data_IF_421082999885
#
_entry.id   IF_421082999885
#
_cell.length_a   1.000
_cell.length_b   1.000
_cell.length_c   1.000
_cell.angle_alpha   90.00
_cell.angle_beta   90.00
_cell.angle_gamma   90.00
#
_symmetry.space_group_name_H-M   'P 1'
#
loop_
_entity.id
_entity.type
_entity.pdbx_description
1 polymer ?
#
# COMPACT_ATOMS: atom_id res chain seq x y z
N UNK A 1 -3.69 1.42 25.56
CA UNK A 1 -2.79 0.47 25.26
C UNK A 1 -2.07 0.53 24.01
N UNK A 2 -0.63 0.20 23.95
CA UNK A 2 -0.01 0.52 22.73
C UNK A 2 0.84 -0.91 22.37
N UNK A 3 0.25 -1.36 20.83
CA UNK A 3 0.34 -2.07 19.46
C UNK A 3 2.02 -1.90 19.42
N UNK A 4 2.80 -2.74 19.56
CA UNK A 4 3.86 -2.74 18.66
C UNK A 4 4.66 -3.63 18.52
N UNK A 5 5.69 -3.81 17.03
CA UNK A 5 6.55 -5.04 16.69
C UNK A 5 7.49 -5.60 17.78
N UNK A 6 7.55 -4.91 19.21
CA UNK A 6 8.52 -5.40 20.36
C UNK A 6 9.68 -4.68 20.40
N UNK A 7 10.22 -3.63 19.02
CA UNK A 7 11.66 -2.98 19.23
C UNK A 7 11.86 -2.73 20.53
N UNK A 8 13.16 -2.17 21.04
CA UNK A 8 13.65 -1.87 21.95
C UNK A 8 13.40 0.07 21.97
N UNK A 9 13.36 0.53 21.18
CA UNK A 9 12.53 1.79 20.85
C UNK A 9 11.41 2.05 21.75
N UNK A 10 10.73 1.24 21.98
CA UNK A 10 8.99 1.33 22.69
C UNK A 10 8.95 0.78 24.60
N UNK A 11 10.29 0.60 24.40
CA UNK A 11 10.82 0.48 26.54
C UNK A 11 10.43 1.52 27.14
N UNK A 12 10.43 2.64 26.66
CA UNK A 12 9.81 4.37 26.89
C UNK A 12 8.52 4.08 27.25
N UNK A 13 7.90 3.44 26.32
CA UNK A 13 6.14 3.40 26.55
C UNK A 13 5.87 2.68 27.71
N UNK A 14 6.24 1.52 27.90
CA UNK A 14 6.33 1.12 29.51
C UNK A 14 6.90 2.05 30.39
N UNK A 15 7.57 2.56 30.30
CA UNK A 15 8.17 3.71 31.51
C UNK A 15 7.00 4.95 31.96
N UNK A 16 6.37 5.23 30.76
CA UNK A 16 5.61 6.34 31.02
C UNK A 16 4.17 5.86 30.82
N UNK A 17 4.04 4.21 32.15
CA UNK A 17 2.45 3.99 32.19
C UNK A 17 1.83 3.34 31.43
N UNK A 18 2.62 3.35 30.25
CA UNK A 18 1.40 3.23 28.85
C UNK A 18 1.36 1.50 29.13
N UNK A 19 0.12 0.79 28.69
CA UNK A 19 0.29 -0.54 28.65
C UNK A 19 0.64 -0.61 27.18
N UNK A 20 1.58 -1.98 27.10
CA UNK A 20 2.62 -2.30 26.04
C UNK A 20 2.35 -3.92 25.02
N UNK A 21 1.40 -3.89 24.08
CA UNK A 21 1.19 -5.10 23.80
C UNK A 21 1.91 -5.09 22.23
N UNK A 22 2.85 -6.08 22.99
CA UNK A 22 4.28 -6.53 21.76
C UNK A 22 3.63 -7.59 21.19
N UNK A 23 3.69 -7.37 19.41
CA UNK A 23 3.27 -8.73 18.51
C UNK A 23 4.90 -8.85 17.42
N UNK A 24 5.68 -9.60 18.30
CA UNK A 24 6.99 -9.96 17.80
C UNK A 24 6.72 -11.42 16.97
N UNK A 25 7.14 -10.92 15.19
CA UNK A 25 7.12 -12.18 14.56
C UNK A 25 8.21 -13.03 14.58
N UNK A 26 8.45 -13.67 15.51
CA UNK A 26 9.35 -14.98 16.20
C UNK A 26 8.46 -16.11 15.09
N UNK A 27 8.97 -16.68 14.06
CA UNK A 27 8.59 -17.56 13.22
C UNK A 27 7.32 -18.19 13.10
N UNK A 28 6.05 -17.00 13.37
CA UNK A 28 4.74 -17.07 13.44
C UNK A 28 4.31 -16.72 11.99
N UNK A 29 3.59 -18.07 11.19
CA UNK A 29 3.36 -17.33 9.76
C UNK A 29 2.12 -15.96 9.88
N UNK A 30 2.31 -15.65 8.69
CA UNK A 30 1.21 -14.48 8.82
C UNK A 30 0.10 -14.99 8.48
N UNK A 31 -0.67 -15.98 8.16
CA UNK A 31 -2.12 -16.39 8.72
C UNK A 31 -2.03 -16.52 10.43
N UNK A 32 -1.42 -16.78 10.97
CA UNK A 32 -1.26 -17.00 12.45
C UNK A 32 -1.28 -15.44 13.13
N UNK A 33 -1.58 -14.70 12.30
CA UNK A 33 -1.43 -13.09 13.28
C UNK A 33 -2.63 -12.41 12.76
N UNK A 34 -3.54 -12.09 13.26
CA UNK A 34 -5.00 -11.57 12.81
C UNK A 34 -5.11 -10.32 12.04
N UNK A 35 -3.78 -9.01 12.73
CA UNK A 35 -3.04 -8.45 12.50
C UNK A 35 -2.61 -7.81 11.36
N UNK A 36 -2.12 -9.40 10.34
CA UNK A 36 -1.80 -9.53 9.12
C UNK A 36 -3.00 -9.79 8.21
N UNK A 37 -3.92 -10.34 9.02
CA UNK A 37 -5.58 -10.49 7.65
C UNK A 37 -5.65 -9.71 7.02
N UNK A 38 -5.83 -8.38 7.28
CA UNK A 38 -6.36 -7.54 6.25
C UNK A 38 -5.37 -7.00 4.97
N UNK A 39 -3.55 -7.27 6.35
CA UNK A 39 -2.27 -6.85 4.92
C UNK A 39 -2.90 -8.17 3.60
N UNK A 40 -2.42 -9.32 4.00
CA UNK A 40 -3.24 -10.19 2.73
C UNK A 40 -4.32 -9.91 2.42
N UNK A 41 -5.81 -9.38 2.43
CA UNK A 41 -6.40 -9.07 1.83
C UNK A 41 -5.66 -8.30 1.02
N UNK A 42 -5.49 -7.61 1.33
CA UNK A 42 -5.03 -5.89 0.60
C UNK A 42 -4.01 -6.36 -1.14
N UNK A 43 -3.01 -6.90 -0.55
CA UNK A 43 -2.12 -8.17 -1.43
C UNK A 43 -2.95 -8.78 -2.19
N UNK A 44 -4.04 -9.61 -1.76
CA UNK A 44 -4.47 -10.31 -2.62
C UNK A 44 -5.32 -9.79 -3.75
N UNK A 45 -6.17 -8.73 -2.87
CA UNK A 45 -6.82 -7.86 -4.10
C UNK A 45 -5.88 -7.56 -5.05
N UNK A 46 -5.24 -6.16 -4.71
CA UNK A 46 -3.46 -5.84 -5.45
C UNK A 46 -3.61 -7.11 -6.51
N UNK A 47 -2.72 -8.11 -6.13
CA UNK A 47 -2.52 -8.88 -7.35
C UNK A 47 -4.09 -9.60 -8.46
N UNK A 48 -4.82 -9.61 -7.99
CA UNK A 48 -6.08 -9.73 -8.80
C UNK A 48 -5.84 -8.83 -9.88
N UNK A 49 -6.26 -7.82 -9.15
CA UNK A 49 -6.26 -6.59 -9.85
C UNK A 49 -5.05 -6.06 -11.23
N UNK A 50 -4.31 -6.63 -10.68
CA UNK A 50 -3.18 -6.55 -11.37
C UNK A 50 -3.24 -7.70 -12.36
N UNK A 51 -3.74 -8.57 -12.76
CA UNK A 51 -4.01 -10.05 -13.30
C UNK A 51 -4.91 -9.40 -13.98
N UNK A 52 -6.20 -9.58 -13.28
CA UNK A 52 -6.97 -8.64 -14.37
C UNK A 52 -7.27 -7.95 -15.09
N UNK A 53 -6.57 -6.37 -15.00
CA UNK A 53 -6.22 -5.15 -15.48
C UNK A 53 -5.17 -5.50 -16.73
N UNK A 54 -4.04 -6.26 -16.65
CA UNK A 54 -2.84 -6.22 -17.54
C UNK A 54 -2.68 -7.66 -17.79
N UNK A 55 -3.22 -8.05 -19.18
CA UNK A 55 -2.91 -9.28 -19.54
C UNK A 55 -1.42 -9.56 -20.32
N UNK A 56 -0.72 -8.97 -20.57
CA UNK A 56 0.03 -8.48 -21.26
C UNK A 56 1.09 -8.16 -20.73
N UNK A 57 1.82 -8.94 -19.88
CA UNK A 57 2.39 -8.65 -18.57
C UNK A 57 3.68 -8.05 -18.56
N UNK A 58 3.94 -7.04 -19.55
CA UNK A 58 5.39 -6.13 -19.30
C UNK A 58 5.49 -5.35 -17.81
N UNK A 59 5.27 -6.49 -16.62
CA UNK A 59 5.03 -5.90 -15.49
C UNK A 59 6.44 -4.98 -14.91
N UNK A 60 7.78 -5.78 -15.51
CA UNK A 60 8.91 -5.13 -14.54
C UNK A 60 8.94 -3.80 -15.61
N UNK A 61 8.48 -3.21 -16.93
CA UNK A 61 8.28 -2.51 -17.30
C UNK A 61 7.56 -1.09 -16.81
N UNK A 62 6.48 -1.67 -16.28
CA UNK A 62 5.57 -0.72 -15.58
C UNK A 62 5.18 -0.78 -14.07
N UNK A 63 5.92 -1.76 -13.06
CA UNK A 63 5.14 -1.60 -11.91
C UNK A 63 5.44 -1.22 -11.03
N UNK A 64 6.04 -0.02 -11.54
CA UNK A 64 5.89 1.48 -10.04
C UNK A 64 4.55 2.26 -10.41
N UNK A 65 4.21 2.36 -11.98
CA UNK A 65 2.86 2.74 -12.07
C UNK A 65 1.88 2.27 -12.03
N UNK A 66 2.01 0.58 -12.28
CA UNK A 66 0.88 -0.12 -12.14
C UNK A 66 -0.27 -0.12 -10.55
N UNK A 67 1.06 -0.40 -9.20
CA UNK A 67 1.42 -0.01 -7.87
C UNK A 67 0.67 1.03 -7.93
N UNK A 68 1.12 2.20 -7.97
CA UNK A 68 0.83 3.88 -7.81
C UNK A 68 -0.36 3.57 -8.21
N UNK A 69 -0.99 3.66 -9.37
CA UNK A 69 -2.37 3.50 -10.05
C UNK A 69 -3.29 3.06 -8.83
N UNK A 70 -2.89 1.61 -8.10
CA UNK A 70 -3.75 0.92 -7.53
C UNK A 70 -3.93 1.56 -5.93
N UNK A 71 -2.75 2.55 -5.35
CA UNK A 71 -2.76 2.66 -4.16
C UNK A 71 -3.30 4.04 -4.34
N UNK A 72 -3.12 4.99 -5.86
CA UNK A 72 -3.96 6.05 -5.87
C UNK A 72 -5.70 5.67 -5.72
N UNK A 73 -5.71 4.71 -5.78
CA UNK A 73 -7.72 4.29 -6.17
C UNK A 73 -7.99 4.09 -4.42
N UNK A 74 -6.72 2.93 -3.86
CA UNK A 74 -7.02 2.09 -2.82
C UNK A 74 -7.27 2.94 -2.05
N UNK A 75 -6.85 4.31 -1.29
CA UNK A 75 -6.20 5.20 -0.37
C UNK A 75 -7.85 6.28 -0.61
N UNK A 76 -8.48 6.26 -1.76
CA UNK A 76 -9.61 6.87 -1.44
C UNK A 76 -10.88 6.11 -2.22
N UNK A 77 -10.52 4.82 -1.77
CA UNK A 77 -12.12 3.39 -1.46
C UNK A 77 -13.06 4.21 -1.29
N UNK A 78 -12.89 4.87 -0.37
CA UNK A 78 -14.69 4.79 0.26
C UNK A 78 -15.22 6.62 -0.40
N UNK A 79 -15.13 7.05 -1.52
CA UNK A 79 -15.44 7.68 -2.80
C UNK A 79 -14.80 8.24 -4.01
N UNK A 80 -14.59 6.94 -4.18
CA UNK A 80 -13.99 6.85 -5.75
C UNK A 80 -14.67 7.92 -6.85
N UNK A 81 -16.22 8.71 -6.69
CA UNK A 81 -16.32 9.45 -7.51
C UNK A 81 -15.47 10.84 -7.77
N UNK A 82 -14.91 11.09 -6.84
CA UNK A 82 -13.85 11.94 -6.91
C UNK A 82 -13.08 11.73 -7.78
N UNK A 83 -12.53 10.71 -7.92
CA UNK A 83 -10.93 10.48 -8.81
C UNK A 83 -11.33 11.25 -10.21
N UNK A 84 -12.31 11.08 -11.00
CA UNK A 84 -12.13 12.18 -11.98
C UNK A 84 -11.26 13.17 -12.10
N UNK A 85 -12.11 14.13 -11.43
CA UNK A 85 -11.88 15.70 -10.51
C UNK A 85 -10.38 15.81 -10.18
N UNK A 86 -10.22 14.86 -9.67
CA UNK A 86 -8.38 15.03 -8.70
C UNK A 86 -7.52 14.69 -9.73
N UNK A 87 -7.80 13.73 -10.30
CA UNK A 87 -6.52 13.40 -11.92
C UNK A 87 -6.78 14.77 -12.48
N UNK A 88 -7.81 15.20 -13.04
CA UNK A 88 -7.83 16.41 -13.85
C UNK A 88 -7.16 17.52 -13.05
N UNK A 89 -7.25 18.08 -11.83
CA UNK A 89 -6.34 18.83 -11.04
C UNK A 89 -4.93 18.42 -10.82
N UNK A 90 -4.84 17.18 -10.99
CA UNK A 90 -3.63 16.29 -10.74
C UNK A 90 -2.84 16.86 -12.07
N UNK A 91 -2.90 16.49 -12.96
CA UNK A 91 -2.22 16.51 -14.27
C UNK A 91 -2.50 18.22 -14.95
N UNK A 92 -3.30 18.80 -14.53
CA UNK A 92 -3.11 20.42 -14.70
C UNK A 92 -1.67 21.03 -13.84
N UNK A 93 -1.20 20.57 -12.99
CA UNK A 93 -0.50 20.94 -11.94
C UNK A 93 0.72 20.33 -12.23
N UNK A 94 0.83 18.60 -12.80
CA UNK A 94 2.05 18.16 -12.82
C UNK A 94 2.38 18.44 -14.65
N UNK A 95 4.00 19.26 -14.65
CA UNK A 95 5.20 19.53 -15.36
C UNK A 95 4.95 17.38 -16.62
N UNK A 96 4.74 18.37 -17.68
CA UNK A 96 4.51 17.42 -19.35
C UNK A 96 5.92 16.12 -18.73
N UNK A 97 5.07 15.07 -18.93
CA UNK A 97 5.88 14.23 -18.90
C UNK A 97 6.48 13.38 -20.46
N UNK A 98 7.77 13.18 -20.45
CA UNK A 98 8.34 12.92 -22.32
C UNK A 98 7.40 11.50 -22.40
N UNK A 99 7.32 11.06 -23.71
CA UNK A 99 6.10 9.88 -23.83
C UNK A 99 7.34 8.49 -23.43
N UNK A 100 9.18 8.83 -23.83
CA UNK A 100 9.78 8.16 -23.45
C UNK A 100 10.08 7.59 -21.66
N UNK A 101 9.59 8.50 -20.93
CA UNK A 101 9.80 7.68 -19.69
C UNK A 101 8.10 7.40 -19.21
N UNK A 102 7.15 7.67 -19.99
CA UNK A 102 6.18 6.94 -19.51
C UNK A 102 5.89 5.69 -20.25
N UNK A 103 6.75 5.50 -21.91
CA UNK A 103 6.90 4.33 -21.89
C UNK A 103 8.15 2.96 -21.53
N UNK A 104 8.49 3.66 -20.19
CA UNK A 104 9.73 2.71 -19.75
C UNK A 104 10.98 2.53 -20.42
N UNK A 105 11.36 3.65 -20.90
CA UNK A 105 12.63 3.82 -21.78
C UNK A 105 13.63 2.85 -21.45
#
# INVERSE_FOLDING_TARGET
TVLCDGLACFAAVTAAGCLHQRTVIAGRKPRDLPEFQWVNTVLGNLKTSLVGSYPAFNFRKYAARYLGAFAYRFNRRLDLRTLPARLLVAVARCPPHPLRVIRGG
#
